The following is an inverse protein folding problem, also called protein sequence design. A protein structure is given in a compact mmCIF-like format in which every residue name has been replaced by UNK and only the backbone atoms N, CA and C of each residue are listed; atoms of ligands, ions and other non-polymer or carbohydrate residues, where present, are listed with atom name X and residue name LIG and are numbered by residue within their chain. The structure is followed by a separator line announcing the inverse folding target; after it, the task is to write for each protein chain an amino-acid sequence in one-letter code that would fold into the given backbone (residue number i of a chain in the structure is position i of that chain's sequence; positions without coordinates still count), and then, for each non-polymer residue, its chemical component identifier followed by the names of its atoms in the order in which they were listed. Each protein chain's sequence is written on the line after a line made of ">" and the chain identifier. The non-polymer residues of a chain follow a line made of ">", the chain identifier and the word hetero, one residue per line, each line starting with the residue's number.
data_IF_603892072788
#
_entry.id   IF_603892072788
#
_cell.length_a   1.000
_cell.length_b   1.000
_cell.length_c   1.000
_cell.angle_alpha   90.00
_cell.angle_beta   90.00
_cell.angle_gamma   90.00
#
_symmetry.space_group_name_H-M   'P 1'
#
loop_
_entity.id
_entity.type
_entity.pdbx_description
1 polymer ?
#
# COMPACT_ATOMS: atom_id res chain seq x y z
N UNK A 1 23.66 -1.60 5.46
CA UNK A 1 22.50 -2.15 5.73
C UNK A 1 22.62 -1.84 7.52
N UNK A 2 22.69 -2.57 8.18
CA UNK A 2 22.86 -2.53 9.87
C UNK A 2 22.80 -0.87 10.41
N UNK A 3 23.93 0.11 9.70
CA UNK A 3 24.41 1.27 10.43
C UNK A 3 23.06 2.71 9.70
N UNK A 4 22.44 1.84 8.71
CA UNK A 4 21.37 2.61 6.98
C UNK A 4 19.81 2.06 7.79
N UNK A 5 20.01 0.62 8.82
CA UNK A 5 18.45 0.20 9.15
C UNK A 5 18.35 1.34 10.88
N UNK A 6 19.13 2.03 11.47
CA UNK A 6 19.83 2.66 12.38
C UNK A 6 18.83 4.30 11.63
N UNK A 7 19.53 4.44 11.03
CA UNK A 7 18.87 5.63 10.23
C UNK A 7 17.24 5.78 10.07
N UNK A 8 16.61 4.55 8.89
CA UNK A 8 15.30 4.13 8.65
C UNK A 8 15.04 4.43 10.28
N UNK A 9 15.15 3.92 11.04
CA UNK A 9 14.54 4.18 12.52
C UNK A 9 14.60 5.93 13.01
N UNK A 10 15.36 7.01 12.46
CA UNK A 10 15.20 7.87 13.05
C UNK A 10 14.07 8.88 11.82
N UNK A 11 14.61 8.26 10.66
CA UNK A 11 13.07 9.13 9.63
C UNK A 11 11.79 8.16 9.97
N UNK A 12 11.91 7.25 10.47
CA UNK A 12 10.49 6.60 11.33
C UNK A 12 9.38 7.49 12.51
N UNK A 13 10.99 8.28 13.04
CA UNK A 13 10.97 9.09 13.64
C UNK A 13 10.34 10.67 13.98
N UNK A 14 10.23 10.93 12.56
CA UNK A 14 9.92 11.96 12.10
C UNK A 14 8.39 11.65 11.32
N UNK A 15 7.60 10.68 11.61
CA UNK A 15 6.73 10.16 10.87
C UNK A 15 5.73 11.42 10.53
N UNK A 16 5.40 11.91 9.16
CA UNK A 16 4.92 12.84 8.83
C UNK A 16 3.31 12.84 9.03
N UNK A 17 2.71 11.98 9.47
CA UNK A 17 1.48 11.25 9.53
C UNK A 17 0.80 10.43 10.45
N UNK A 18 0.25 11.21 12.11
CA UNK A 18 -0.45 10.66 13.22
C UNK A 18 -1.79 9.74 12.26
N UNK A 19 -2.02 8.92 12.80
CA UNK A 19 -3.62 8.03 12.77
C UNK A 19 -4.12 7.89 13.88
N UNK A 20 -5.33 8.55 14.73
CA UNK A 20 -5.76 8.66 15.62
C UNK A 20 -6.63 6.91 16.22
N UNK A 21 -6.22 6.36 15.27
CA UNK A 21 -6.77 4.93 15.37
C UNK A 21 -5.94 3.67 16.21
N UNK A 22 -5.91 4.12 17.46
CA UNK A 22 -5.72 2.71 17.98
C UNK A 22 -6.52 1.66 17.81
N UNK A 23 -6.32 0.40 17.81
CA UNK A 23 -6.93 -0.51 17.68
C UNK A 23 -8.08 -1.04 18.74
N UNK A 24 -9.14 -0.55 18.72
CA UNK A 24 -10.02 -0.02 19.94
C UNK A 24 -10.05 -1.43 20.48
N UNK A 25 -9.61 -1.25 21.79
CA UNK A 25 -10.23 -2.62 22.68
C UNK A 25 -11.89 -3.00 23.05
N UNK A 26 -12.38 -1.86 22.04
CA UNK A 26 -13.78 -2.01 22.11
C UNK A 26 -14.19 -3.27 20.71
N UNK A 27 -15.05 -3.78 20.98
CA UNK A 27 -15.75 -4.71 19.98
C UNK A 27 -16.57 -3.21 18.90
N UNK A 28 -16.49 -3.79 17.67
CA UNK A 28 -17.13 -2.90 16.40
C UNK A 28 -18.42 -2.67 16.63
N UNK A 29 -19.10 -1.36 15.76
CA UNK A 29 -20.68 -1.62 16.26
C UNK A 29 -20.90 -2.44 15.00
N UNK A 30 -22.25 -3.21 15.48
CA UNK A 30 -22.96 -4.37 14.36
C UNK A 30 -23.76 -3.63 13.28
N UNK A 31 -23.49 -3.69 12.53
CA UNK A 31 -23.80 -2.58 11.25
C UNK A 31 -24.14 -2.87 9.69
N UNK A 32 -24.45 -2.05 9.24
CA UNK A 32 -24.10 -2.09 7.85
C UNK A 32 -22.92 -0.46 7.42
N UNK A 33 -22.33 -0.84 6.88
CA UNK A 33 -20.79 -0.30 6.95
C UNK A 33 -20.13 -0.14 5.30
N UNK A 34 -20.23 1.24 4.91
CA UNK A 34 -19.72 1.73 3.62
C UNK A 34 -17.62 1.89 3.88
N UNK A 35 -16.94 0.83 2.45
CA UNK A 35 -15.76 1.67 2.47
C UNK A 35 -15.59 1.93 0.99
N UNK A 36 -14.47 3.10 1.42
CA UNK A 36 -13.90 3.19 -0.23
C UNK A 36 -12.49 3.15 -0.05
N UNK A 37 -11.95 2.38 -0.85
CA UNK A 37 -10.22 2.21 -0.79
C UNK A 37 -9.81 2.98 -2.14
N UNK A 38 -9.45 3.55 -2.38
CA UNK A 38 -8.29 4.90 -3.24
C UNK A 38 -6.85 4.57 -3.10
N UNK A 39 -6.25 3.94 -3.81
CA UNK A 39 -4.58 3.97 -3.62
C UNK A 39 -3.97 3.47 -5.13
N UNK A 40 -4.64 3.52 -5.68
CA UNK A 40 -3.87 3.57 -7.19
C UNK A 40 -4.84 3.32 -8.71
N UNK A 41 -4.67 2.77 -9.56
CA UNK A 41 -5.61 2.76 -10.79
C UNK A 41 -6.80 2.14 -10.50
N UNK A 42 -6.65 1.14 -9.87
CA UNK A 42 -8.55 0.70 -8.58
C UNK A 42 -9.01 1.11 -8.15
N UNK A 43 -9.93 1.89 -7.86
CA UNK A 43 -10.84 1.95 -6.88
C UNK A 43 -11.62 1.25 -6.62
N UNK A 44 -12.10 1.30 -5.59
CA UNK A 44 -13.17 0.09 -4.52
C UNK A 44 -14.13 0.67 -3.91
N UNK A 45 -15.29 0.25 -4.23
CA UNK A 45 -16.53 0.59 -3.09
C UNK A 45 -17.02 -0.78 -2.55
N UNK A 46 -17.33 -0.52 -1.77
CA UNK A 46 -17.32 -1.97 -0.69
C UNK A 46 -18.71 -2.15 0.37
N UNK A 47 -19.15 -2.73 0.47
CA UNK A 47 -20.27 -3.09 1.83
C UNK A 47 -19.91 -3.98 2.43
N UNK A 48 -19.74 -3.76 4.01
CA UNK A 48 -19.15 -4.26 4.90
C UNK A 48 -20.11 -4.43 6.09
N UNK A 49 -20.90 -5.84 6.13
CA UNK A 49 -21.48 -6.32 7.23
C UNK A 49 -20.80 -6.90 8.39
N UNK A 50 -20.41 -6.16 10.00
CA UNK A 50 -19.92 -6.47 11.11
C UNK A 50 -21.10 -7.11 11.76
N UNK A 51 -21.25 -8.04 11.64
CA UNK A 51 -22.49 -8.85 13.01
C UNK A 51 -21.98 -9.71 13.33
N UNK A 52 -22.66 -10.87 14.07
CA UNK A 52 -22.82 -12.51 14.44
C UNK A 52 -23.34 -13.11 13.66
N UNK A 53 -22.72 -14.37 13.13
CA UNK A 53 -23.27 -15.15 12.05
C UNK A 53 -24.82 -15.91 13.36
N UNK A 54 -24.82 -16.93 12.54
CA UNK A 54 -25.99 -17.35 12.90
C UNK A 54 -25.58 -18.71 14.36
N UNK A 55 -24.25 -18.71 14.83
CA UNK A 55 -23.87 -19.40 15.73
C UNK A 55 -23.49 -18.98 16.71
N UNK A 56 -23.65 -17.31 16.73
CA UNK A 56 -22.87 -16.32 17.48
C UNK A 56 -21.74 -15.92 17.36
N UNK A 57 -21.10 -16.15 16.62
CA UNK A 57 -19.63 -16.42 16.30
C UNK A 57 -19.54 -14.56 15.08
N UNK A 58 -18.43 -14.27 15.80
CA UNK A 58 -18.08 -12.55 14.74
C UNK A 58 -18.03 -13.34 13.53
N UNK A 59 -18.48 -12.09 12.51
CA UNK A 59 -18.47 -12.05 11.37
C UNK A 59 -18.36 -11.07 10.30
N UNK A 60 -17.55 -10.76 9.43
CA UNK A 60 -17.33 -9.73 9.05
C UNK A 60 -18.02 -10.29 7.20
N UNK A 61 -18.87 -9.92 6.70
CA UNK A 61 -19.22 -10.02 5.18
C UNK A 61 -18.80 -8.95 4.31
N UNK A 62 -18.19 -9.12 3.49
CA UNK A 62 -18.07 -8.07 2.50
C UNK A 62 -18.51 -8.44 1.05
N UNK A 63 -18.69 -7.45 0.65
CA UNK A 63 -19.14 -6.93 -1.17
C UNK A 63 -18.72 -5.87 -1.28
N UNK A 64 -17.65 -6.64 -2.88
CA UNK A 64 -17.34 -5.02 -3.44
C UNK A 64 -17.25 -5.05 -4.78
N UNK A 65 -17.34 -3.70 -5.51
CA UNK A 65 -17.30 -4.03 -6.77
C UNK A 65 -15.97 -3.21 -6.84
N UNK A 66 -15.18 -3.38 -7.96
CA UNK A 66 -14.03 -2.95 -8.65
C UNK A 66 -13.97 -1.49 -9.80
N UNK A 67 -13.43 -0.64 -10.00
CA UNK A 67 -13.93 0.52 -10.35
C UNK A 67 -12.75 1.73 -11.40
N UNK A 68 -12.00 1.09 -12.56
CA UNK A 68 -10.91 1.88 -13.08
C UNK A 68 -11.27 2.90 -13.48
N UNK A 69 -10.24 4.02 -12.69
CA UNK A 69 -10.25 4.97 -12.56
C UNK A 69 -9.39 5.65 -13.99
N UNK A 70 -10.21 6.68 -14.63
CA UNK A 70 -9.60 7.10 -15.77
C UNK A 70 -8.26 7.98 -15.60
N UNK A 71 -7.20 8.38 -16.86
CA UNK A 71 -6.24 8.65 -16.32
C UNK A 71 -6.10 9.92 -16.59
N UNK A 72 -7.51 10.68 -17.41
CA UNK A 72 -7.78 12.13 -17.54
C UNK A 72 -8.18 12.24 -15.80
N UNK A 73 -9.20 11.84 -14.99
CA UNK A 73 -9.42 11.81 -13.79
C UNK A 73 -8.31 11.80 -12.90
N UNK A 74 -7.25 10.99 -13.29
CA UNK A 74 -5.78 10.93 -12.12
C UNK A 74 -5.30 12.00 -12.22
N UNK A 75 -5.24 12.62 -13.58
CA UNK A 75 -4.13 13.67 -13.78
C UNK A 75 -5.04 15.07 -13.60
N UNK A 76 -6.12 15.31 -13.64
CA UNK A 76 -6.94 16.62 -14.21
C UNK A 76 -7.30 17.33 -12.98
N UNK A 77 -8.15 18.02 -12.35
CA UNK A 77 -8.57 18.62 -11.16
C UNK A 77 -9.22 17.50 -10.54
N UNK A 78 -9.44 17.59 -8.83
CA UNK A 78 -9.58 17.29 -7.71
C UNK A 78 -11.35 17.22 -7.79
N UNK A 79 -12.17 18.14 -8.52
CA UNK A 79 -13.53 18.06 -8.92
C UNK A 79 -14.29 16.31 -9.98
N UNK A 80 -12.88 16.81 -10.68
CA UNK A 80 -13.49 15.65 -11.71
C UNK A 80 -12.75 14.31 -10.94
N UNK A 81 -11.80 13.82 -10.40
CA UNK A 81 -11.52 13.24 -9.50
C UNK A 81 -12.66 12.43 -8.33
N UNK A 82 -12.87 13.57 -7.54
CA UNK A 82 -14.21 13.62 -6.41
C UNK A 82 -15.27 13.45 -7.43
N UNK A 83 -15.97 13.81 -8.68
CA UNK A 83 -16.75 13.36 -8.83
C UNK A 83 -16.96 11.90 -9.80
N UNK A 84 -16.06 11.42 -10.32
CA UNK A 84 -15.65 10.27 -10.68
C UNK A 84 -16.06 9.05 -9.96
N UNK A 85 -15.55 9.54 -8.12
CA UNK A 85 -15.50 8.61 -6.98
C UNK A 85 -16.78 8.81 -6.50
N UNK A 86 -17.68 9.95 -6.58
CA UNK A 86 -19.38 9.76 -6.48
C UNK A 86 -20.58 9.64 -6.87
N UNK A 87 -19.26 9.32 -8.57
CA UNK A 87 -20.16 8.35 -9.71
C UNK A 87 -20.14 7.02 -9.15
N UNK A 88 -19.08 6.42 -8.85
CA UNK A 88 -18.55 4.73 -8.41
C UNK A 88 -19.57 4.60 -7.24
N UNK A 89 -19.46 5.47 -6.47
CA UNK A 89 -20.26 5.21 -5.31
C UNK A 89 -22.03 5.20 -5.53
N UNK A 90 -22.39 6.38 -6.15
CA UNK A 90 -23.78 6.25 -6.46
C UNK A 90 -24.30 4.51 -7.35
N UNK A 91 -23.27 4.38 -8.49
CA UNK A 91 -23.86 3.31 -9.06
C UNK A 91 -23.52 2.02 -8.18
N UNK A 92 -22.70 1.57 -7.40
CA UNK A 92 -22.53 1.01 -6.61
C UNK A 92 -24.05 0.37 -5.49
N UNK A 93 -24.74 1.68 -5.14
CA UNK A 93 -25.85 1.52 -3.99
C UNK A 93 -26.93 1.61 -5.17
N UNK A 94 -26.95 1.78 -6.31
CA UNK A 94 -27.92 1.76 -6.88
C UNK A 94 -28.05 0.07 -6.87
N UNK A 95 -26.60 -0.63 -7.35
CA UNK A 95 -27.17 -1.82 -7.55
C UNK A 95 -26.86 -2.86 -6.52
N UNK A 96 -27.02 -2.03 -5.26
CA UNK A 96 -26.89 -2.82 -3.80
C UNK A 96 -28.57 -2.31 -3.59
N UNK A 97 -29.42 -1.50 -4.17
CA UNK A 97 -30.72 -0.83 -3.50
C UNK A 97 -30.60 0.07 -2.29
N UNK A 98 -29.32 0.44 -1.73
CA UNK A 98 -29.06 0.99 -0.79
C UNK A 98 -29.29 2.59 -1.04
N UNK A 99 -29.37 3.50 -2.04
CA UNK A 99 -29.29 4.84 -2.37
C UNK A 99 -29.98 5.67 -1.12
N UNK A 100 -31.30 4.79 -0.71
CA UNK A 100 -31.70 5.10 0.32
C UNK A 100 -31.69 5.56 1.63
N UNK A 101 -30.71 4.91 2.07
CA UNK A 101 -29.96 4.28 3.11
C UNK A 101 -28.57 5.45 3.72
N UNK A 102 -28.92 6.20 4.46
CA UNK A 102 -27.51 6.87 5.20
C UNK A 102 -26.75 5.92 5.69
N UNK A 103 -25.30 5.52 5.23
CA UNK A 103 -24.19 4.88 5.59
C UNK A 103 -23.44 5.42 6.13
N UNK A 104 -22.57 4.92 7.58
CA UNK A 104 -21.60 5.26 7.68
C UNK A 104 -20.48 5.13 6.83
N UNK A 105 -19.24 5.80 6.60
CA UNK A 105 -18.53 5.70 5.67
C UNK A 105 -16.96 5.68 5.92
N UNK A 106 -16.32 4.29 5.52
CA UNK A 106 -14.72 4.71 6.04
C UNK A 106 -14.31 5.33 4.79
N UNK A 107 -13.05 5.98 4.50
CA UNK A 107 -11.97 6.09 3.40
C UNK A 107 -10.81 5.78 3.23
N UNK A 108 -10.91 4.86 2.90
CA UNK A 108 -8.71 4.32 3.07
C UNK A 108 -8.80 5.23 1.66
N UNK A 109 -7.34 5.91 1.73
CA UNK A 109 -7.17 7.05 1.23
C UNK A 109 -5.24 6.76 0.82
N UNK A 110 -4.96 5.97 0.31
CA UNK A 110 -3.44 5.66 0.17
C UNK A 110 -2.63 6.86 -0.02
N UNK A 111 -2.62 7.88 0.68
CA UNK A 111 -1.72 9.05 0.10
C UNK A 111 -0.42 9.75 1.12
N UNK A 112 -0.09 10.98 1.19
CA UNK A 112 0.51 10.91 2.38
C UNK A 112 -0.63 12.51 2.44
N UNK A 113 -1.07 12.02 3.90
CA UNK A 113 -2.62 12.71 4.30
C UNK A 113 -1.67 13.06 5.87
N UNK A 114 -1.68 14.74 6.40
CA UNK A 114 -1.41 15.33 7.71
C UNK A 114 -3.04 15.09 7.59
N UNK A 115 -3.20 14.11 9.16
CA UNK A 115 -4.92 14.26 9.81
C UNK A 115 -4.99 15.16 10.90
N UNK A 116 -6.14 16.09 10.34
CA UNK A 116 -5.98 16.84 11.75
C UNK A 116 -7.31 16.21 12.75
N UNK A 117 -8.10 15.40 12.25
CA UNK A 117 -8.71 14.55 12.90
C UNK A 117 -9.25 13.27 12.51
N UNK A 118 -9.81 11.93 12.92
CA UNK A 118 -10.26 11.05 12.08
C UNK A 118 -11.04 11.21 10.50
N UNK A 119 -11.98 12.02 10.86
CA UNK A 119 -12.81 12.52 9.73
C UNK A 119 -11.58 13.85 8.70
N UNK A 120 -10.56 14.15 9.18
CA UNK A 120 -10.18 15.36 8.26
C UNK A 120 -8.78 15.09 8.49
N UNK A 121 -8.41 15.37 6.84
CA UNK A 121 -7.14 15.18 6.57
C UNK A 121 -6.33 15.76 5.10
N UNK A 122 -5.59 16.47 5.83
CA UNK A 122 -4.97 17.24 4.40
C UNK A 122 -4.08 16.30 3.68
N UNK A 123 -4.17 16.36 2.41
CA UNK A 123 -3.31 15.87 1.44
C UNK A 123 -2.00 16.51 1.58
N UNK A 124 -1.02 16.08 1.41
CA UNK A 124 0.27 16.58 1.49
C UNK A 124 0.93 16.74 -0.14
N UNK A 125 0.91 15.59 -0.67
CA UNK A 125 1.86 15.46 -2.07
C UNK A 125 1.06 13.68 -2.63
N UNK A 126 0.90 14.43 -3.92
CA UNK A 126 0.24 12.84 -4.66
C UNK A 126 1.53 12.11 -5.12
N UNK A 127 1.32 10.84 -5.35
CA UNK A 127 2.07 9.85 -5.44
C UNK A 127 1.26 8.88 -5.85
N UNK A 128 2.10 7.68 -6.52
CA UNK A 128 1.55 6.69 -7.35
C UNK A 128 0.76 7.23 -8.90
N UNK A 129 0.76 7.90 -9.21
CA UNK A 129 0.78 8.76 -10.57
C UNK A 129 -0.22 9.74 -10.22
N UNK A 130 -1.08 9.50 -9.38
CA UNK A 130 -1.77 10.89 -9.26
C UNK A 130 -1.14 12.21 -9.25
N UNK A 131 -1.79 13.45 -9.98
CA UNK A 131 -1.26 14.43 -10.29
C UNK A 131 -2.67 15.23 -10.19
N UNK A 132 -3.72 15.21 -9.72
CA UNK A 132 -5.13 16.13 -9.63
C UNK A 132 -5.00 17.20 -8.73
N UNK A 133 -5.24 18.34 -9.46
CA UNK A 133 -4.91 19.81 -9.24
C UNK A 133 -5.72 20.45 -8.49
N UNK A 134 -5.32 20.67 -7.34
CA UNK A 134 -6.36 21.63 -5.94
C UNK A 134 -6.74 20.75 -5.49
N UNK A 135 -5.91 19.36 -5.20
CA UNK A 135 -6.16 18.49 -3.75
C UNK A 135 -5.20 18.55 -2.85
N UNK A 136 -3.75 18.79 -3.14
CA UNK A 136 -2.89 19.18 -2.53
C UNK A 136 -3.10 20.72 -1.60
N UNK A 137 -2.72 19.81 -0.20
CA UNK A 137 -2.64 20.95 0.47
C UNK A 137 -4.73 21.73 1.05
N UNK A 138 -5.39 20.49 0.44
CA UNK A 138 -6.75 20.63 0.90
C UNK A 138 -7.34 19.24 1.66
N UNK A 139 -8.58 19.58 2.44
CA UNK A 139 -9.21 18.50 3.31
C UNK A 139 -9.74 17.30 1.85
N UNK A 140 -9.43 16.40 2.18
CA UNK A 140 -9.73 15.20 1.20
C UNK A 140 -11.41 14.52 1.38
N UNK A 141 -11.80 14.23 2.63
CA UNK A 141 -13.08 14.46 3.37
C UNK A 141 -13.66 15.32 3.18
N UNK A 142 -13.31 16.90 2.82
CA UNK A 142 -13.98 17.81 2.54
C UNK A 142 -14.38 17.86 1.01
N UNK A 143 -13.44 17.50 0.22
CA UNK A 143 -13.52 16.87 -1.39
C UNK A 143 -14.81 16.25 -1.81
N UNK A 144 -14.35 14.88 -0.92
CA UNK A 144 -15.42 13.86 -0.98
C UNK A 144 -17.09 14.22 -0.56
N UNK A 145 -17.12 15.20 0.56
CA UNK A 145 -18.24 15.73 0.98
C UNK A 145 -19.01 16.24 -0.21
N UNK A 146 -17.89 17.24 -1.01
CA UNK A 146 -18.98 18.02 -1.70
C UNK A 146 -19.23 17.48 -3.04
N UNK A 147 -18.28 16.51 -3.28
CA UNK A 147 -18.79 15.93 -5.00
C UNK A 147 -20.12 15.13 -4.87
N UNK A 148 -20.57 14.96 -3.41
CA UNK A 148 -21.68 13.82 -3.31
C UNK A 148 -22.65 14.81 -3.26
N UNK A 149 -22.26 16.10 -2.58
CA UNK A 149 -23.59 16.86 -2.40
C UNK A 149 -24.00 17.55 -3.76
N UNK A 150 -22.72 17.91 -5.06
CA UNK A 150 -23.03 18.15 -6.01
C UNK A 150 -24.15 17.01 -6.80
N UNK A 151 -23.59 16.25 -6.66
CA UNK A 151 -24.25 15.19 -7.00
C UNK A 151 -25.63 14.89 -6.81
N UNK A 152 -25.88 14.65 -5.42
CA UNK A 152 -27.24 14.60 -4.97
C UNK A 152 -27.91 13.82 -5.21
N UNK A 153 -28.47 12.58 -5.43
CA UNK A 153 -28.79 11.36 -5.55
C UNK A 153 -28.61 10.33 -4.30
N UNK A 154 -27.57 10.42 -3.24
CA UNK A 154 -27.70 10.14 -2.20
C UNK A 154 -26.84 10.46 -1.37
N UNK A 155 -27.20 10.16 0.44
CA UNK A 155 -25.98 11.25 0.89
C UNK A 155 -25.54 9.66 1.86
N UNK A 156 -24.59 10.33 2.61
CA UNK A 156 -23.50 9.24 3.42
C UNK A 156 -22.34 10.12 4.11
N UNK A 157 -22.39 9.74 5.54
CA UNK A 157 -21.66 10.02 6.46
C UNK A 157 -20.32 9.69 6.62
N UNK A 158 -19.55 10.45 6.14
CA UNK A 158 -17.75 10.40 6.29
C UNK A 158 -17.74 9.86 7.53
N UNK A 159 -17.06 8.98 8.38
CA UNK A 159 -17.22 8.77 9.92
C UNK A 159 -15.43 8.70 10.44
N UNK A 160 -14.47 8.37 9.02
CA UNK A 160 -13.63 8.24 9.31
C UNK A 160 -13.17 8.12 7.89
N UNK A 161 -11.47 8.48 7.73
CA UNK A 161 -10.00 8.30 6.76
C UNK A 161 -9.02 7.79 6.98
N UNK A 162 -8.73 6.82 6.35
CA UNK A 162 -7.27 6.32 6.69
C UNK A 162 -6.45 5.37 5.96
N UNK A 163 -5.28 5.74 5.95
CA UNK A 163 -3.91 4.71 5.49
C UNK A 163 -4.49 3.46 5.29
N UNK A 164 -4.06 3.18 4.07
CA UNK A 164 -4.12 1.66 3.68
C UNK A 164 -3.44 0.29 4.55
N UNK A 165 -1.82 0.96 5.10
CA UNK A 165 -1.34 0.23 5.43
C UNK A 165 -2.56 0.05 7.27
N UNK A 166 -3.00 1.00 7.65
CA UNK A 166 -3.63 1.35 9.08
C UNK A 166 -5.03 0.38 8.64
N UNK A 167 -5.70 0.28 8.33
CA UNK A 167 -6.50 -0.20 7.49
C UNK A 167 -6.22 -2.17 7.77
N UNK A 168 -5.53 -2.31 6.89
CA UNK A 168 -4.92 -3.29 6.67
C UNK A 168 -4.29 -4.12 8.40
N UNK A 169 -3.77 -3.34 9.06
CA UNK A 169 -2.95 -3.22 10.60
C UNK A 169 -4.35 -4.03 11.16
N UNK A 170 -5.39 -3.33 11.26
CA UNK A 170 -6.83 -3.07 11.98
C UNK A 170 -7.42 -4.26 11.36
N UNK A 171 -7.67 -4.34 10.14
CA UNK A 171 -8.62 -5.45 9.30
C UNK A 171 -7.74 -7.07 10.38
N UNK A 172 -6.47 -7.23 10.20
CA UNK A 172 -5.47 -8.28 10.47
C UNK A 172 -5.86 -8.12 12.56
N UNK A 173 -5.82 -7.40 13.30
CA UNK A 173 -6.08 -7.18 14.43
C UNK A 173 -7.05 -7.70 15.00
N UNK A 174 -8.13 -7.57 14.26
CA UNK A 174 -9.38 -8.50 14.50
C UNK A 174 -9.65 -9.71 14.08
N UNK A 175 -8.68 -10.57 13.79
CA UNK A 175 -8.14 -11.92 13.44
C UNK A 175 -7.39 -12.37 14.55
N UNK A 176 -6.22 -11.39 14.76
CA UNK A 176 -5.14 -11.34 15.86
C UNK A 176 -4.63 -10.56 16.54
N UNK A 177 -5.24 -10.33 17.73
CA UNK A 177 -5.23 -8.93 18.18
C UNK A 177 -3.20 -9.09 18.99
N UNK A 178 -2.15 -10.03 18.57
CA UNK A 178 -0.98 -9.18 18.43
C UNK A 178 -0.57 -8.28 17.16
N UNK A 179 -1.80 -8.41 16.26
CA UNK A 179 -1.26 -7.18 15.14
C UNK A 179 -1.09 -6.04 15.48
N UNK A 180 -0.28 -5.56 15.14
CA UNK A 180 0.46 -4.47 15.78
C UNK A 180 1.56 -3.47 14.96
N UNK A 181 1.24 -4.23 13.48
CA UNK A 181 1.92 -3.83 12.33
C UNK A 181 1.26 -3.81 10.75
N UNK A 182 0.96 -2.93 10.10
CA UNK A 182 0.36 -3.15 8.85
C UNK A 182 1.35 -2.87 8.01
N UNK A 183 1.09 -3.37 6.97
CA UNK A 183 2.50 -3.68 5.64
C UNK A 183 1.55 -3.66 4.17
N UNK A 184 2.01 -2.68 3.45
CA UNK A 184 1.86 -2.98 1.79
C UNK A 184 2.83 -2.92 1.23
N UNK A 185 2.63 -4.22 0.53
CA UNK A 185 3.48 -4.19 -0.83
C UNK A 185 3.17 -4.56 -2.01
N UNK A 186 2.39 -3.37 -2.80
CA UNK A 186 1.40 -3.62 -3.88
C UNK A 186 2.15 -2.09 -5.15
N UNK A 187 1.16 -1.33 -5.90
CA UNK A 187 2.00 -0.24 -6.48
C UNK A 187 2.84 0.40 -5.85
N UNK A 188 2.89 0.10 -4.69
CA UNK A 188 3.36 1.38 -3.79
C UNK A 188 4.29 0.42 -3.03
N UNK A 189 4.82 1.03 -1.81
CA UNK A 189 5.36 0.31 -1.06
C UNK A 189 5.29 1.27 0.76
N UNK A 190 4.28 0.65 1.75
CA UNK A 190 4.63 1.48 3.27
C UNK A 190 3.96 0.59 4.14
N UNK A 191 4.47 1.26 5.14
CA UNK A 191 3.96 0.69 6.63
C UNK A 191 3.41 1.49 7.23
N UNK A 192 2.85 1.13 8.70
CA UNK A 192 2.37 1.49 9.70
C UNK A 192 2.75 0.59 11.21
N UNK A 193 2.24 1.01 11.74
CA UNK A 193 2.66 0.09 13.42
C UNK A 193 2.64 1.10 14.49
N UNK A 194 1.97 0.30 15.65
CA UNK A 194 1.75 0.82 16.87
C UNK A 194 3.09 1.40 18.00
N UNK A 195 2.73 2.60 18.28
CA UNK A 195 4.49 3.22 18.52
C UNK A 195 3.28 3.82 20.07
N UNK A 196 4.45 4.04 21.17
CA UNK A 196 4.20 4.16 22.16
C UNK A 196 3.59 5.95 22.52
N UNK A 197 2.88 6.37 23.23
CA UNK A 197 2.66 7.57 22.68
C UNK A 197 3.79 9.10 23.50
N UNK A 198 4.31 8.44 24.42
CA UNK A 198 5.59 9.26 24.89
C UNK A 198 6.84 8.98 24.12
N UNK A 199 6.69 8.47 22.41
CA UNK A 199 7.81 9.21 21.90
C UNK A 199 6.87 9.84 20.66
N UNK A 200 5.97 9.59 20.72
CA UNK A 200 4.46 10.65 19.69
C UNK A 200 4.98 12.24 19.87
N UNK A 201 5.90 13.05 19.87
CA UNK A 201 6.75 14.12 19.73
C UNK A 201 5.41 15.26 19.80
N UNK A 202 4.86 14.64 18.22
CA UNK A 202 3.57 15.69 17.40
C UNK A 202 2.40 15.53 18.26
N UNK A 203 1.98 14.59 19.26
CA UNK A 203 0.50 14.70 19.88
C UNK A 203 0.80 14.95 21.22
N UNK A 204 -0.23 15.68 21.79
CA UNK A 204 -0.52 16.38 23.09
C UNK A 204 -0.76 14.59 24.18
N UNK A 205 0.07 14.38 25.07
CA UNK A 205 -0.15 13.41 25.83
C UNK A 205 1.28 12.04 25.78
N UNK A 206 1.09 11.34 26.73
CA UNK A 206 2.56 10.84 27.16
C UNK A 206 1.73 9.01 27.44
N UNK A 207 0.48 9.06 27.34
CA UNK A 207 -0.56 7.83 27.95
C UNK A 207 -0.87 7.16 26.77
N UNK A 208 -0.35 5.62 26.95
CA UNK A 208 -1.18 5.38 25.30
C UNK A 208 -0.43 4.99 24.72
N UNK A 209 -0.92 4.75 23.27
CA UNK A 209 -0.54 3.96 21.91
C UNK A 209 -1.13 4.25 21.13
N UNK A 210 -0.26 5.05 19.99
CA UNK A 210 -1.13 5.47 18.69
C UNK A 210 -0.45 4.76 16.97
N UNK A 211 -1.34 4.40 16.15
CA UNK A 211 -0.88 4.28 15.10
C UNK A 211 0.35 4.92 14.45
N UNK A 212 0.97 4.85 14.20
CA UNK A 212 2.66 5.97 13.19
C UNK A 212 2.17 5.39 11.48
N UNK A 213 1.59 6.16 10.89
CA UNK A 213 1.67 5.72 9.34
C UNK A 213 3.04 6.23 8.89
N UNK A 214 4.12 5.49 8.91
CA UNK A 214 6.07 5.62 8.51
C UNK A 214 6.17 6.79 7.00
N UNK A 215 5.47 6.55 6.50
CA UNK A 215 5.24 7.32 4.61
C UNK A 215 6.46 6.77 4.44
N UNK A 216 7.30 5.52 4.77
CA UNK A 216 8.56 5.22 4.40
C UNK A 216 9.33 4.85 3.06
N UNK A 217 8.05 5.09 2.06
CA UNK A 217 8.67 5.13 0.73
C UNK A 217 9.16 6.41 0.33
N UNK A 218 9.45 7.70 1.18
CA UNK A 218 10.18 8.43 0.99
C UNK A 218 11.49 8.54 1.70
N UNK A 219 12.26 7.27 2.31
CA UNK A 219 13.02 6.80 3.10
C UNK A 219 14.34 6.94 1.40
N UNK A 220 15.39 7.76 1.79
CA UNK A 220 16.57 8.04 1.01
C UNK A 220 16.54 9.48 0.39
N UNK A 221 14.88 9.89 0.24
CA UNK A 221 15.02 11.18 -0.43
C UNK A 221 15.90 12.49 0.31
N UNK A 222 16.79 12.12 1.46
CA UNK A 222 17.56 13.40 1.54
C UNK A 222 19.14 12.52 1.36
N UNK A 223 19.29 11.32 0.65
CA UNK A 223 20.56 10.61 0.77
C UNK A 223 21.18 9.52 1.45
N UNK A 224 20.31 9.02 1.83
CA UNK A 224 20.46 8.08 3.04
C UNK A 224 20.63 7.06 2.39
N UNK A 225 20.32 6.73 1.37
CA UNK A 225 20.66 5.27 -0.31
C UNK A 225 21.31 5.85 -1.31
N UNK A 226 21.37 6.72 -1.44
CA UNK A 226 22.49 7.04 -2.34
C UNK A 226 23.47 6.05 -2.86
N UNK A 227 24.28 5.64 -1.81
CA UNK A 227 25.38 4.48 -2.16
C UNK A 227 24.62 2.78 -2.57
N UNK A 228 23.29 3.03 -2.27
CA UNK A 228 22.34 1.70 -2.71
C UNK A 228 21.72 1.65 -4.28
N UNK A 229 21.39 3.01 -4.67
CA UNK A 229 21.11 3.28 -5.48
C UNK A 229 21.79 2.92 -6.74
N UNK A 230 21.66 2.02 -7.60
CA UNK A 230 21.70 1.82 -9.32
C UNK A 230 21.64 2.76 -10.63
N UNK A 231 22.43 3.06 -11.31
CA UNK A 231 21.87 3.20 -12.53
C UNK A 231 20.66 3.58 -13.01
N UNK A 232 19.91 2.43 -12.83
CA UNK A 232 18.99 2.02 -13.48
C UNK A 232 17.53 3.19 -12.36
N UNK A 233 17.90 2.82 -11.64
CA UNK A 233 17.09 3.62 -10.43
C UNK A 233 17.37 4.86 -10.09
N UNK A 234 18.29 5.76 -10.72
CA UNK A 234 18.22 6.84 -11.50
C UNK A 234 17.12 7.44 -12.43
N UNK A 235 17.42 6.60 -13.68
CA UNK A 235 16.81 6.37 -14.43
C UNK A 235 15.16 6.31 -13.92
N UNK A 236 14.82 5.57 -13.65
CA UNK A 236 13.57 5.57 -13.07
C UNK A 236 12.70 6.83 -12.15
N UNK A 237 13.97 7.08 -11.62
CA UNK A 237 13.49 8.75 -10.57
C UNK A 237 13.26 9.38 -11.13
N UNK A 238 14.57 9.82 -12.24
CA UNK A 238 14.39 11.22 -13.65
C UNK A 238 13.26 11.10 -14.17
N UNK A 239 12.98 9.69 -14.75
CA UNK A 239 11.72 9.73 -15.45
C UNK A 239 10.34 9.68 -14.71
N UNK A 240 10.06 9.79 -13.57
CA UNK A 240 9.12 9.81 -12.83
C UNK A 240 8.10 11.03 -13.06
N UNK A 241 7.43 10.90 -12.19
CA UNK A 241 6.28 12.19 -11.81
C UNK A 241 6.92 12.96 -10.86
N UNK A 242 7.57 12.69 -10.17
CA UNK A 242 8.21 12.90 -8.92
C UNK A 242 9.60 12.56 -9.01
N UNK A 243 10.12 13.43 -9.77
CA UNK A 243 11.77 13.10 -9.43
C UNK A 243 12.86 13.60 -7.88
N UNK A 244 13.46 12.85 -7.50
CA UNK A 244 13.97 12.89 -6.21
C UNK A 244 13.09 12.36 -4.78
N UNK A 245 11.85 12.05 -5.19
CA UNK A 245 10.99 11.86 -4.20
C UNK A 245 10.39 10.09 -3.91
N UNK A 246 10.17 9.79 -3.11
CA UNK A 246 9.95 8.25 -2.87
C UNK A 246 10.70 7.06 -3.33
N UNK A 247 11.88 7.30 -2.75
CA UNK A 247 13.09 6.98 -3.54
C UNK A 247 13.24 5.11 -2.96
N UNK A 248 12.87 5.32 -1.99
CA UNK A 248 12.65 3.92 -1.49
C UNK A 248 11.62 2.89 -1.96
N UNK A 249 10.46 3.97 -2.06
CA UNK A 249 9.23 2.56 -2.63
C UNK A 249 9.12 2.35 -4.36
N UNK A 250 10.45 3.62 -4.60
CA UNK A 250 10.78 3.25 -6.03
C UNK A 250 11.38 2.28 -6.68
N UNK A 251 12.10 1.55 -5.54
CA UNK A 251 12.96 -0.12 -5.88
C UNK A 251 12.69 -1.30 -5.31
N UNK A 252 11.35 -0.96 -4.48
CA UNK A 252 10.29 -1.95 -4.14
C UNK A 252 8.96 -2.26 -5.07
N UNK A 253 8.38 -1.11 -4.99
CA UNK A 253 6.99 -1.29 -5.66
C UNK A 253 6.71 -1.56 -6.77
N UNK A 254 5.21 -2.32 -6.63
CA UNK A 254 5.10 -2.79 -8.40
C UNK A 254 4.96 -1.72 -9.53
N UNK A 255 4.44 -0.69 -9.25
CA UNK A 255 4.66 0.50 -10.23
C UNK A 255 5.65 0.33 -10.82
N UNK A 256 7.41 0.29 -10.32
CA UNK A 256 8.50 0.60 -10.70
C UNK A 256 8.99 -0.81 -10.89
N UNK A 257 8.83 -2.19 -10.25
CA UNK A 257 9.85 -3.36 -10.76
C UNK A 257 9.88 -4.06 -12.20
N UNK A 258 8.91 -3.80 -13.02
CA UNK A 258 9.03 -4.27 -14.26
C UNK A 258 9.95 -3.53 -15.07
N UNK A 259 9.63 -1.66 -14.96
CA UNK A 259 10.64 -0.94 -15.77
C UNK A 259 12.09 -1.05 -14.73
N UNK A 260 12.21 -1.45 -13.66
CA UNK A 260 13.73 -1.66 -13.60
C UNK A 260 14.23 -3.23 -14.15
N UNK A 261 13.65 -4.07 -14.48
CA UNK A 261 13.80 -5.62 -15.25
C UNK A 261 13.91 -4.98 -16.61
N UNK A 262 13.34 -3.81 -17.06
CA UNK A 262 13.38 -3.52 -18.82
C UNK A 262 14.61 -2.74 -18.95
N UNK A 263 15.08 -1.83 -17.80
CA UNK A 263 16.11 -1.31 -18.12
C UNK A 263 17.37 -2.12 -18.18
N UNK A 264 17.60 -2.93 -17.26
CA UNK A 264 17.98 -3.97 -17.09
C UNK A 264 18.60 -4.58 -18.55
N UNK A 265 17.31 -5.56 -19.25
CA UNK A 265 17.31 -6.16 -20.19
C UNK A 265 18.13 -5.07 -21.31
N UNK A 266 17.88 -3.80 -21.36
CA UNK A 266 18.31 -2.96 -22.22
C UNK A 266 19.79 -2.46 -21.99
N UNK A 267 20.27 -2.72 -20.98
CA UNK A 267 21.54 -2.83 -20.78
C UNK A 267 22.45 -4.25 -21.60
N UNK A 268 21.77 -4.88 -20.80
CA UNK A 268 22.50 -6.43 -21.17
C UNK A 268 22.37 -6.60 -23.14
N UNK A 269 21.10 -6.04 -23.76
CA UNK A 269 21.29 -6.05 -25.14
C UNK A 269 22.27 -5.17 -25.20
N UNK A 270 22.46 -3.65 -25.25
CA UNK A 270 23.38 -2.72 -25.26
C UNK A 270 24.92 -3.35 -25.12
N UNK A 271 24.93 -4.27 -24.09
CA UNK A 271 26.45 -4.96 -23.84
C UNK A 271 26.72 -6.08 -24.49
N UNK A 272 25.65 -6.49 -25.47
CA UNK A 272 25.59 -7.52 -26.35
C UNK A 272 25.56 -9.02 -25.94
N UNK A 273 25.03 -9.03 -24.11
CA UNK A 273 24.78 -10.22 -23.19
C UNK A 273 23.53 -10.61 -23.46
N UNK A 274 22.16 -9.99 -24.57
CA UNK A 274 21.11 -10.70 -24.43
C UNK A 274 20.92 -10.25 -25.91
N UNK A 275 19.78 -11.14 -26.84
CA UNK A 275 19.25 -10.78 -27.47
C UNK A 275 20.10 -10.63 -29.04
N UNK A 276 21.46 -11.02 -29.23
CA UNK A 276 22.19 -10.66 -30.19
C UNK A 276 22.50 -9.49 -30.09
N UNK A 277 22.75 -8.56 -29.20
CA UNK A 277 22.36 -7.09 -28.89
C UNK A 277 21.39 -6.23 -29.84
N UNK A 278 20.35 -6.92 -30.16
CA UNK A 278 18.95 -5.87 -30.97
C UNK A 278 17.78 -6.19 -29.81
N UNK A 279 17.37 -4.87 -29.18
CA UNK A 279 16.28 -4.39 -29.06
C UNK A 279 14.86 -4.74 -30.21
N UNK A 280 13.80 -5.15 -29.54
CA UNK A 280 12.17 -4.61 -30.18
C UNK A 280 12.11 -3.25 -30.19
N UNK A 281 11.36 -2.53 -30.79
CA UNK A 281 10.90 -0.91 -30.52
C UNK A 281 9.42 -1.07 -29.32
N UNK A 282 9.07 -2.21 -29.19
CA UNK A 282 8.26 -2.48 -28.01
C UNK A 282 9.26 -2.40 -26.57
N UNK A 283 10.26 -3.35 -26.65
CA UNK A 283 11.57 -3.50 -25.57
C UNK A 283 12.00 -2.49 -25.14
N UNK A 284 12.39 -0.84 -26.09
CA UNK A 284 12.91 -0.01 -26.12
C UNK A 284 11.38 0.92 -25.57
N UNK A 285 10.49 0.92 -25.39
CA UNK A 285 9.16 1.76 -24.88
C UNK A 285 9.04 1.85 -23.09
N UNK A 286 9.58 2.62 -22.59
CA UNK A 286 9.06 3.10 -21.16
C UNK A 286 8.05 1.94 -20.86
N UNK A 287 8.23 1.22 -19.78
CA UNK A 287 6.75 0.63 -19.24
C UNK A 287 6.03 -0.49 -19.98
N UNK A 288 6.80 -0.97 -21.09
CA UNK A 288 6.54 -1.93 -21.67
C UNK A 288 6.67 -3.65 -21.13
N UNK A 289 7.27 -3.75 -20.45
CA UNK A 289 7.84 -4.87 -19.23
C UNK A 289 6.76 -4.52 -18.24
N UNK A 290 5.80 -4.96 -17.64
CA UNK A 290 4.61 -4.51 -16.73
C UNK A 290 5.06 -6.11 -15.83
N UNK A 291 4.49 -5.35 -14.30
CA UNK A 291 5.36 -5.83 -13.14
C UNK A 291 4.61 -7.71 -12.91
N UNK A 292 3.43 -7.74 -14.01
CA UNK A 292 2.98 -8.92 -14.00
C UNK A 292 3.76 -9.88 -14.22
N UNK A 293 4.79 -9.57 -15.79
CA UNK A 293 5.32 -10.29 -16.20
C UNK A 293 7.04 -10.71 -15.15
N UNK A 294 7.13 -10.17 -14.78
CA UNK A 294 8.35 -10.51 -13.27
C UNK A 294 7.47 -11.72 -12.97
N UNK A 295 6.21 -11.94 -12.30
CA UNK A 295 5.83 -12.82 -11.37
C UNK A 295 5.50 -13.97 -12.47
N UNK A 296 5.59 -14.01 -13.53
CA UNK A 296 4.98 -14.84 -14.50
C UNK A 296 6.60 -15.08 -15.23
N UNK A 297 7.57 -14.55 -15.30
CA UNK A 297 8.93 -15.02 -15.69
C UNK A 297 9.51 -15.84 -14.17
N UNK A 298 9.40 -15.89 -13.22
CA UNK A 298 10.09 -16.56 -11.88
C UNK A 298 9.37 -17.18 -11.78
N UNK A 299 7.95 -17.42 -12.02
CA UNK A 299 6.60 -18.74 -11.68
C UNK A 299 6.75 -19.89 -13.14
N UNK A 300 8.08 -19.30 -13.96
CA UNK A 300 7.59 -20.18 -15.26
C UNK A 300 8.46 -21.71 -14.83
N UNK A 301 8.20 -22.75 -15.87
CA UNK A 301 8.65 -23.79 -15.78
C UNK A 301 10.25 -23.97 -16.33
N UNK A 302 10.54 -24.70 -15.94
CA UNK A 302 12.27 -25.41 -16.49
C UNK A 302 12.25 -25.40 -18.42
N UNK A 303 11.26 -24.86 -19.23
CA UNK A 303 11.02 -25.45 -20.36
C UNK A 303 10.69 -23.38 -21.22
N UNK A 304 10.86 -22.56 -20.19
CA UNK A 304 10.56 -21.53 -20.29
C UNK A 304 9.50 -20.56 -21.55
N UNK A 305 8.55 -21.33 -21.58
CA UNK A 305 7.79 -21.50 -22.36
C UNK A 305 6.90 -20.26 -22.21
N UNK A 306 6.15 -19.63 -21.22
CA UNK A 306 5.68 -18.55 -20.52
C UNK A 306 7.11 -17.09 -20.88
N UNK A 307 8.15 -17.52 -20.66
CA UNK A 307 8.95 -16.46 -20.79
C UNK A 307 9.01 -15.98 -22.31
N UNK A 308 9.16 -17.24 -23.42
CA UNK A 308 9.05 -16.87 -24.22
C UNK A 308 8.00 -16.52 -25.57
N UNK A 309 7.13 -16.72 -24.54
CA UNK A 309 5.42 -16.06 -25.04
C UNK A 309 5.44 -14.35 -24.42
N UNK A 310 5.82 -14.18 -23.45
CA UNK A 310 6.39 -12.79 -22.80
C UNK A 310 6.98 -12.27 -23.69
N UNK A 311 8.23 -12.53 -24.07
CA UNK A 311 8.96 -12.08 -25.14
C UNK A 311 8.67 -12.07 -26.30
N UNK A 312 7.78 -12.72 -27.04
CA UNK A 312 7.08 -12.64 -28.28
C UNK A 312 6.28 -12.13 -28.41
N UNK A 313 5.37 -11.37 -27.35
CA UNK A 313 4.17 -10.06 -27.28
C UNK A 313 4.91 -8.77 -27.57
N UNK A 314 6.54 -8.65 -26.88
CA UNK A 314 7.47 -7.61 -26.87
C UNK A 314 8.25 -7.50 -28.19
N UNK A 315 7.55 -8.47 -29.30
CA UNK A 315 8.44 -8.55 -30.22
C UNK A 315 9.56 -8.81 -31.02
N UNK A 316 9.91 -9.94 -29.70
CA UNK A 316 11.74 -10.24 -29.67
C UNK A 316 11.17 -11.74 -29.91
N UNK A 317 12.26 -12.61 -30.60
CA UNK A 317 13.03 -13.83 -30.66
C UNK A 317 13.51 -14.45 -30.08
N UNK A 318 13.32 -14.62 -28.91
CA UNK A 318 14.21 -15.29 -27.72
C UNK A 318 15.19 -16.59 -27.95
N UNK A 319 16.30 -16.75 -27.62
CA UNK A 319 16.49 -18.05 -27.70
C UNK A 319 16.59 -18.71 -26.16
N UNK A 320 16.72 -20.10 -25.70
CA UNK A 320 16.81 -20.27 -24.70
C UNK A 320 17.59 -19.46 -23.55
N UNK A 321 18.73 -18.91 -23.82
CA UNK A 321 20.01 -18.21 -23.59
C UNK A 321 19.29 -16.93 -22.81
N UNK A 322 18.52 -16.65 -23.44
CA UNK A 322 17.85 -15.17 -23.66
C UNK A 322 16.61 -15.16 -22.72
N UNK A 323 15.72 -16.37 -22.67
CA UNK A 323 14.98 -16.55 -21.52
C UNK A 323 15.98 -16.65 -20.28
N UNK A 324 16.83 -17.31 -20.43
CA UNK A 324 17.71 -17.46 -18.44
C UNK A 324 17.92 -16.03 -18.24
N UNK A 325 18.44 -15.51 -19.41
CA UNK A 325 18.83 -13.99 -18.83
C UNK A 325 17.69 -13.15 -18.45
N UNK A 326 16.76 -13.45 -18.66
CA UNK A 326 15.68 -12.51 -18.36
C UNK A 326 14.92 -12.63 -17.26
N UNK A 327 15.14 -14.28 -16.86
CA UNK A 327 14.82 -14.65 -15.73
C UNK A 327 15.54 -14.30 -14.54
N UNK A 328 17.04 -14.60 -14.67
CA UNK A 328 17.98 -13.79 -13.81
C UNK A 328 17.69 -12.23 -13.58
N UNK A 329 17.67 -11.46 -14.55
CA UNK A 329 16.67 -10.30 -14.52
C UNK A 329 15.67 -9.99 -13.58
N UNK A 330 14.78 -10.44 -13.66
CA UNK A 330 13.85 -10.58 -12.75
C UNK A 330 14.13 -11.10 -11.17
N UNK A 331 14.47 -12.39 -11.23
CA UNK A 331 14.79 -12.81 -9.94
C UNK A 331 15.96 -11.31 -9.41
N UNK A 332 17.14 -10.99 -9.86
CA UNK A 332 17.62 -10.28 -9.42
C UNK A 332 16.95 -8.60 -8.66
N UNK A 333 16.34 -8.06 -9.73
CA UNK A 333 15.39 -7.05 -9.29
C UNK A 333 14.43 -7.29 -7.87
N UNK A 334 13.55 -8.82 -8.32
CA UNK A 334 12.54 -9.00 -7.32
C UNK A 334 13.33 -9.16 -5.61
N UNK A 335 14.11 -9.74 -5.73
CA UNK A 335 15.49 -10.10 -4.62
C UNK A 335 15.58 -9.13 -4.03
N UNK A 336 16.09 -7.76 -4.57
CA UNK A 336 16.25 -6.74 -4.39
C UNK A 336 15.41 -6.23 -3.18
N UNK A 337 14.28 -6.38 -4.40
CA UNK A 337 13.21 -5.41 -3.80
C UNK A 337 12.80 -6.15 -2.04
N UNK A 338 12.60 -7.31 -2.12
CA UNK A 338 12.19 -8.23 -0.81
C UNK A 338 13.27 -7.87 0.41
N UNK A 339 14.43 -8.08 -0.07
CA UNK A 339 15.56 -7.80 0.67
C UNK A 339 15.56 -6.30 1.44
N UNK A 340 15.15 -5.13 0.43
CA UNK A 340 15.10 -3.78 0.76
C UNK A 340 13.56 -3.87 1.74
N UNK A 341 12.60 -4.20 1.61
CA UNK A 341 11.61 -4.33 2.17
C UNK A 341 11.75 -5.05 3.38
N UNK A 342 12.36 -6.01 3.53
CA UNK A 342 12.43 -6.85 4.83
C UNK A 342 13.34 -5.93 5.92
N UNK A 343 14.32 -5.14 5.24
CA UNK A 343 14.81 -4.31 6.10
C UNK A 343 14.69 -3.20 6.87
N UNK A 344 13.25 -2.66 5.75
CA UNK A 344 12.81 -1.69 6.66
C UNK A 344 11.67 -2.11 7.99
N UNK A 345 11.50 -3.44 7.50
CA UNK A 345 10.25 -4.30 8.38
C UNK A 345 11.36 -4.35 9.92
N UNK A 346 12.33 -4.48 9.31
CA UNK A 346 13.32 -5.35 10.53
C UNK A 346 13.18 -3.92 11.38
N UNK A 347 13.79 -2.62 10.72
CA UNK A 347 14.10 -1.79 11.18
C UNK A 347 13.10 -0.95 12.41
N UNK A 348 11.61 -0.94 11.96
CA UNK A 348 10.03 -1.18 12.59
C UNK A 348 10.05 -1.85 13.85
N UNK A 349 10.42 -3.22 13.63
CA UNK A 349 10.13 -4.37 14.30
C UNK A 349 11.01 -4.68 15.37
N UNK A 350 12.32 -3.94 15.42
CA UNK A 350 13.64 -3.70 16.02
C UNK A 350 13.47 -2.23 16.99
N UNK A 351 12.80 -1.69 16.40
CA UNK A 351 12.49 -0.35 16.86
C UNK A 351 11.47 -0.62 18.56
N UNK A 352 10.14 -1.69 18.21
CA UNK A 352 9.45 -1.96 18.43
C UNK A 352 10.06 -2.87 19.97
N UNK A 353 10.72 -3.54 19.52
CA UNK A 353 11.12 -4.78 20.43
C UNK A 353 12.29 -3.28 21.61
N UNK A 354 12.89 -2.68 21.11
CA UNK A 354 13.87 -1.86 22.17
C UNK A 354 12.72 -0.99 23.12
N UNK A 355 11.89 -0.63 22.74
CA UNK A 355 10.88 0.45 23.02
C UNK A 355 9.91 -0.50 23.89
N UNK A 356 9.78 -1.77 23.82
CA UNK A 356 8.54 -2.21 25.17
C UNK A 356 9.62 -2.94 26.23
N UNK A 357 10.97 -3.22 25.66
CA UNK A 357 11.85 -3.72 26.66
C UNK A 357 11.47 -5.81 26.73
N UNK A 358 11.18 -5.95 26.22
CA UNK A 358 10.96 -7.30 26.09
C UNK A 358 11.89 -8.15 25.60
N UNK A 359 11.85 -9.69 26.31
CA UNK A 359 12.98 -11.09 26.01
C UNK A 359 12.69 -11.11 24.62
N UNK A 360 11.62 -11.35 23.96
CA UNK A 360 11.29 -11.57 22.82
C UNK A 360 9.99 -11.02 22.21
N UNK A 361 10.14 -10.16 21.39
CA UNK A 361 9.09 -9.43 20.65
C UNK A 361 7.88 -10.59 19.88
N UNK A 362 6.47 -10.81 20.76
CA UNK A 362 5.69 -11.64 19.67
C UNK A 362 4.61 -10.55 18.83
N UNK A 363 4.86 -11.07 17.83
CA UNK A 363 4.13 -9.81 17.08
C UNK A 363 3.53 -10.31 15.62
N UNK A 364 2.37 -9.66 15.29
CA UNK A 364 1.53 -9.88 14.18
C UNK A 364 1.77 -9.11 13.55
N UNK A 365 2.15 -9.16 11.98
CA UNK A 365 2.29 -8.22 11.14
C UNK A 365 1.18 -8.70 9.76
N UNK A 366 0.18 -7.22 9.55
CA UNK A 366 -0.95 -7.72 8.79
C UNK A 366 -0.33 -7.18 7.20
N UNK A 367 -0.28 -8.04 6.02
CA UNK A 367 0.13 -7.21 4.85
C UNK A 367 -0.75 -7.66 3.80
N UNK A 368 -0.88 -6.55 2.98
CA UNK A 368 -1.53 -6.60 1.51
C UNK A 368 -0.28 -6.33 0.23
N UNK A 369 -1.19 -6.28 -0.62
CA UNK A 369 -0.17 -5.68 -2.00
C UNK A 369 -0.17 -7.08 -3.38
N UNK A 370 -0.28 -6.55 -4.06
CA UNK A 370 -0.24 -7.63 -5.35
C UNK A 370 0.96 -8.11 -5.52
N UNK A 371 1.87 -7.57 -5.40
CA UNK A 371 3.71 -7.93 -4.98
C UNK A 371 3.39 -8.91 -4.25
N UNK A 372 3.59 -8.68 -3.02
CA UNK A 372 3.11 -9.65 -1.49
C UNK A 372 2.46 -10.98 -2.05
N UNK A 373 1.38 -10.47 -2.43
CA UNK A 373 0.40 -12.12 -2.54
C UNK A 373 0.47 -12.73 -4.04
N UNK A 374 0.64 -11.83 -5.63
CA UNK A 374 1.10 -12.56 -6.99
C UNK A 374 2.46 -12.67 -7.22
N UNK A 375 3.34 -12.31 -6.67
CA UNK A 375 4.74 -12.81 -6.91
C UNK A 375 5.18 -14.10 -6.20
N UNK A 376 5.95 -15.16 -7.39
CA UNK A 376 6.29 -16.71 -6.47
C UNK A 376 6.77 -16.79 -5.63
N UNK A 377 7.81 -15.76 -5.55
CA UNK A 377 9.16 -16.13 -4.41
C UNK A 377 9.54 -14.49 -3.57
N UNK A 378 8.08 -13.56 -3.84
CA UNK A 378 9.05 -12.33 -3.13
C UNK A 378 8.55 -12.57 -1.68
N UNK A 379 7.66 -13.27 -1.15
CA UNK A 379 7.28 -13.73 0.21
C UNK A 379 7.95 -14.46 0.88
N UNK A 380 8.58 -15.89 0.33
CA UNK A 380 9.61 -16.36 0.83
C UNK A 380 11.31 -15.61 1.05
N UNK A 381 11.49 -14.79 0.31
CA UNK A 381 12.75 -14.02 0.37
C UNK A 381 12.79 -13.16 1.18
N UNK A 382 11.38 -12.19 0.92
CA UNK A 382 11.50 -11.06 1.99
C UNK A 382 11.17 -11.54 3.43
N UNK A 383 11.01 -12.77 3.72
CA UNK A 383 10.30 -13.59 5.26
C UNK A 383 12.11 -13.80 5.49
N UNK A 384 12.57 -14.62 5.02
CA UNK A 384 13.82 -14.63 5.23
C UNK A 384 14.80 -13.90 5.50
N UNK A 385 14.76 -12.58 4.52
CA UNK A 385 15.24 -11.47 4.95
C UNK A 385 15.24 -10.84 6.56
N UNK A 386 14.06 -10.66 7.04
CA UNK A 386 13.03 -10.53 7.59
C UNK A 386 13.41 -10.85 9.08
N UNK A 387 13.46 -12.45 9.09
CA UNK A 387 13.95 -13.52 10.41
C UNK A 387 15.13 -13.26 10.36
N UNK A 388 16.30 -13.31 9.39
CA UNK A 388 17.61 -13.06 9.54
C UNK A 388 17.63 -11.38 10.45
N UNK A 389 17.05 -10.40 10.53
CA UNK A 389 17.05 -8.95 10.71
C UNK A 389 16.37 -8.97 12.11
N UNK A 390 15.98 -9.19 13.02
CA UNK A 390 15.37 -9.58 13.77
C UNK A 390 15.19 -10.99 14.81
N UNK A 391 16.50 -11.48 15.10
CA UNK A 391 16.40 -12.57 16.25
C UNK A 391 15.57 -13.04 17.33
N UNK A 392 15.38 -11.48 17.53
CA UNK A 392 14.31 -11.30 19.27
C UNK A 392 13.15 -11.20 18.80
N UNK A 393 12.32 -11.42 17.97
CA UNK A 393 11.20 -11.44 17.66
C UNK A 393 10.60 -12.54 16.95
N UNK A 394 9.28 -12.94 17.49
CA UNK A 394 8.69 -14.14 17.16
C UNK A 394 7.54 -13.46 15.96
N UNK A 395 7.35 -13.87 14.53
CA UNK A 395 6.72 -13.26 14.02
C UNK A 395 5.87 -13.72 12.90
N UNK A 396 4.36 -13.46 13.07
CA UNK A 396 3.45 -14.19 12.67
C UNK A 396 2.83 -13.05 11.17
N UNK A 397 3.07 -13.73 10.34
CA UNK A 397 2.28 -12.99 9.23
C UNK A 397 1.22 -13.22 8.71
N UNK A 398 0.33 -12.29 8.58
CA UNK A 398 -1.23 -12.73 8.14
C UNK A 398 -1.26 -11.91 6.72
N UNK A 399 -1.82 -12.71 5.89
CA UNK A 399 -2.11 -12.00 4.38
C UNK A 399 -3.82 -11.60 4.68
N UNK A 400 -3.73 -10.01 4.65
CA UNK A 400 -5.17 -10.03 4.66
C UNK A 400 -5.76 -9.73 3.25
N UNK A 401 -6.89 -10.39 3.37
CA UNK A 401 -8.07 -10.64 1.87
C UNK A 401 -8.78 -9.17 1.64
N UNK A 402 -8.68 -7.51 1.33
CA UNK A 402 -9.45 -6.94 1.25
C UNK A 402 -9.21 -6.17 2.72
N UNK A 403 -7.95 -6.06 2.93
CA UNK A 403 -7.61 -5.43 4.36
C UNK A 403 -7.67 -3.80 4.70
N UNK A 404 -7.45 -3.35 3.20
CA UNK A 404 -7.94 -1.72 3.51
C UNK A 404 -9.51 -1.50 3.69
N UNK A 405 -10.15 -2.54 2.79
CA UNK A 405 -11.69 -1.90 2.96
C UNK A 405 -12.07 -2.55 4.40
N UNK A 406 -11.94 -3.83 4.68
CA UNK A 406 -12.84 -4.11 5.66
C UNK A 406 -11.96 -3.38 7.18
N UNK A 407 -10.85 -3.29 7.38
CA UNK A 407 -9.98 -2.11 8.07
C UNK A 407 -10.79 -0.81 7.99
N UNK A 408 -11.18 -0.35 7.16
CA UNK A 408 -11.70 1.08 7.16
C UNK A 408 -13.36 1.23 7.33
N UNK A 409 -13.66 -0.19 7.37
CA UNK A 409 -15.48 -0.33 8.30
C UNK A 409 -15.49 -0.54 9.29
N UNK A 410 -14.14 -1.19 9.69
CA UNK A 410 -14.36 -1.82 11.16
C UNK A 410 -13.97 -0.30 11.87
N UNK A 411 -13.03 0.85 11.76
CA UNK A 411 -13.08 1.73 12.19
C UNK A 411 -13.97 2.70 12.18
N UNK A 412 -14.21 2.67 11.28
CA UNK A 412 -16.14 3.24 11.11
C UNK A 412 -16.65 2.98 12.16
N UNK A 413 -16.55 1.75 11.97
CA UNK A 413 -18.40 1.17 13.90
C UNK A 413 -17.36 1.48 14.47
N UNK A 414 -16.25 1.23 14.74
CA UNK A 414 -15.73 1.67 16.36
C UNK A 414 -16.15 3.48 16.27
N UNK A 415 -15.72 4.47 15.46
CA UNK A 415 -15.96 5.78 15.32
C UNK A 415 -17.57 6.17 15.69
N UNK A 416 -18.23 5.37 15.15
CA UNK A 416 -19.32 5.67 15.09
C UNK A 416 -20.26 5.22 16.01
N UNK A 417 -19.45 4.17 17.07
CA UNK A 417 -19.63 4.18 18.08
C UNK A 417 -19.37 4.96 19.34
N UNK A 418 -18.11 4.91 19.26
CA UNK A 418 -17.49 6.48 20.28
C UNK A 418 -18.51 7.64 20.21
N UNK A 419 -19.04 8.01 19.08
CA UNK A 419 -19.23 9.46 18.70
C UNK A 419 -21.39 8.77 19.52
N UNK A 420 -21.65 7.69 19.12
CA UNK A 420 -22.88 7.36 19.93
C UNK A 420 -22.65 7.50 21.34
N UNK A 421 -22.00 7.14 21.62
CA UNK A 421 -21.86 7.00 23.37
C UNK A 421 -21.08 8.94 24.54
N UNK A 422 -21.10 9.49 23.01
CA UNK A 422 -20.40 10.73 23.63
C UNK A 422 -22.24 11.81 23.70
N UNK A 423 -23.02 10.92 22.68
CA UNK A 423 -24.15 11.89 22.22
C UNK A 423 -24.92 12.01 22.88
N UNK A 424 -24.56 11.29 24.51
CA UNK A 424 -26.21 11.69 25.64
C UNK A 424 -25.58 11.87 26.74
#
# INVERSE_FOLDING_TARGET
>A
MYREIRKMTAVIGSASVICPASPPRARPQVGDFLALDLGGTNFRVMLVKVGEDLDGQWKVDTKHKMYSIPEDAMTGTAEMLFDYIAECISDYLDQQNMKHKKLPLGFTFSFPVRHEDIDKGILLNWTKGFTASGAEGNNVVGLLREAIKRRGDFEMDVVAMVNDTVATMISCYYEDHHCEVGLIVGTGCNACYMEEMCNVELVEGEEGRMCVNTEWGAFGDTGELEDFRLEYDRVIDEGSLNPGQQLYEKMIGGKYMGELVRLVLMKMVNENLAFGGEASEKLKTKGSFETQFVSQVEGDSSDFRQTCNILRTLEMQPTLADCQAVRMACESVSTRAAGMCGAGLAAVLNRMHKHRGDDILKITVGVDGSVYKLHPAFKDKFHATVHKLTPSCEITFIQSEEGSGRGAALISAVAYKMASLIGH
#
